data_IF_724134234041
#
_entry.id   IF_724134234041
#
_cell.length_a   1.000
_cell.length_b   1.000
_cell.length_c   1.000
_cell.angle_alpha   90.00
_cell.angle_beta   90.00
_cell.angle_gamma   90.00
#
_symmetry.space_group_name_H-M   'P 1'
#
loop_
_entity.id
_entity.type
_entity.pdbx_description
1 polymer ?
#
# COMPACT_ATOMS: atom_id res chain seq x y z
N UNK A 1 -13.54 -7.52 -2.88
CA UNK A 1 -13.01 -8.27 -1.50
C UNK A 1 -13.20 -9.34 -1.90
N UNK A 2 -12.52 -10.03 -2.46
CA UNK A 2 -12.49 -11.72 -2.81
C UNK A 2 -12.49 -12.48 -2.16
N UNK A 3 -12.17 -12.35 -0.73
CA UNK A 3 -12.51 -13.36 0.71
C UNK A 3 -14.18 -13.26 1.04
N UNK A 4 -14.80 -12.26 0.71
CA UNK A 4 -16.63 -12.62 0.44
C UNK A 4 -16.95 -13.11 -0.85
N UNK A 5 -16.06 -13.59 -1.74
CA UNK A 5 -15.73 -14.78 -2.72
C UNK A 5 -16.09 -15.97 -2.13
N UNK A 6 -14.61 -16.24 -1.76
CA UNK A 6 -14.22 -17.39 -1.13
C UNK A 6 -14.89 -18.16 0.32
N UNK A 7 -15.51 -16.64 0.81
CA UNK A 7 -16.00 -17.22 2.21
C UNK A 7 -17.17 -16.22 2.75
N UNK A 8 -17.97 -16.36 2.19
CA UNK A 8 -19.37 -15.51 2.26
C UNK A 8 -19.79 -15.45 3.43
N UNK A 9 -19.48 -16.60 4.25
CA UNK A 9 -20.39 -16.31 5.58
C UNK A 9 -19.27 -15.80 6.60
N UNK A 10 -18.11 -16.25 6.06
CA UNK A 10 -16.90 -15.61 7.24
C UNK A 10 -16.83 -14.07 7.28
N UNK A 11 -16.49 -13.58 6.09
CA UNK A 11 -17.12 -12.15 5.29
C UNK A 11 -18.01 -11.77 6.15
N UNK A 12 -19.40 -12.12 6.14
CA UNK A 12 -20.47 -11.65 6.86
C UNK A 12 -20.58 -11.72 8.35
N UNK A 13 -19.89 -12.69 8.96
CA UNK A 13 -19.52 -12.69 10.37
C UNK A 13 -18.61 -11.49 10.76
N UNK A 14 -17.60 -11.57 10.37
CA UNK A 14 -16.33 -10.36 10.33
C UNK A 14 -17.07 -9.08 10.30
N UNK A 15 -18.33 -8.54 9.16
CA UNK A 15 -18.45 -7.05 9.22
C UNK A 15 -19.29 -7.08 9.90
N UNK A 16 -20.79 -8.25 11.05
CA UNK A 16 -21.08 -8.26 11.81
C UNK A 16 -20.97 -7.77 13.38
N UNK A 17 -19.43 -8.58 13.31
CA UNK A 17 -18.45 -7.83 14.65
C UNK A 17 -17.75 -6.71 14.50
N UNK A 18 -17.36 -6.18 13.56
CA UNK A 18 -16.81 -4.91 13.24
C UNK A 18 -18.25 -3.90 13.45
N UNK A 19 -19.31 -3.59 13.08
CA UNK A 19 -20.46 -3.05 12.93
C UNK A 19 -20.63 -2.93 14.34
N UNK A 20 -20.83 -4.39 14.87
CA UNK A 20 -20.98 -4.34 16.46
C UNK A 20 -20.42 -3.50 17.93
N UNK A 21 -18.92 -4.02 16.98
CA UNK A 21 -17.88 -3.12 17.95
C UNK A 21 -17.81 -1.65 17.74
N UNK A 22 -18.03 -1.35 16.28
CA UNK A 22 -18.21 0.20 15.89
C UNK A 22 -19.61 1.00 16.76
N UNK A 23 -20.72 0.03 16.54
CA UNK A 23 -21.90 0.89 17.74
C UNK A 23 -21.29 0.62 18.93
N UNK A 24 -21.30 -0.69 19.54
CA UNK A 24 -20.30 -0.53 20.63
C UNK A 24 -19.73 0.92 20.82
N UNK A 25 -18.99 1.12 20.32
CA UNK A 25 -17.79 2.23 21.04
C UNK A 25 -18.30 3.46 20.61
N UNK A 26 -19.52 3.85 19.61
CA UNK A 26 -20.23 4.88 19.50
C UNK A 26 -21.14 5.15 20.33
N UNK A 27 -21.69 3.80 20.94
CA UNK A 27 -23.06 4.54 22.15
C UNK A 27 -21.99 4.57 23.77
N UNK A 28 -20.58 4.08 23.87
CA UNK A 28 -19.91 4.32 24.94
C UNK A 28 -19.20 5.64 24.28
N UNK A 29 -18.79 6.36 23.68
CA UNK A 29 -18.55 7.67 22.99
C UNK A 29 -19.67 8.66 23.65
N UNK A 30 -21.40 8.66 22.91
CA UNK A 30 -22.11 9.62 23.69
C UNK A 30 -22.12 9.60 24.73
N UNK A 31 -22.21 8.55 25.81
CA UNK A 31 -21.84 8.28 27.01
C UNK A 31 -20.43 8.62 27.70
N UNK A 32 -19.72 9.26 26.53
CA UNK A 32 -18.22 9.63 27.23
C UNK A 32 -18.83 11.01 27.79
N UNK A 33 -18.19 11.37 29.22
CA UNK A 33 -18.10 12.14 29.80
C UNK A 33 -16.79 12.91 29.61
N UNK A 34 -16.95 14.44 29.14
CA UNK A 34 -15.64 15.67 28.91
C UNK A 34 -14.97 15.31 30.21
N UNK A 35 -13.87 15.73 30.03
CA UNK A 35 -12.85 15.64 31.10
C UNK A 35 -12.31 17.47 31.14
N UNK A 36 -12.70 17.44 32.37
CA UNK A 36 -12.46 19.07 32.47
C UNK A 36 -11.01 19.07 32.95
N UNK A 37 -10.33 19.86 31.71
CA UNK A 37 -9.13 19.77 31.73
C UNK A 37 -8.69 21.20 33.18
N UNK A 38 -7.70 20.67 34.20
CA UNK A 38 -8.08 21.65 34.97
C UNK A 38 -7.10 22.02 34.96
N UNK A 39 -5.69 21.71 34.62
CA UNK A 39 -4.30 22.53 34.26
C UNK A 39 -4.40 23.27 33.09
N UNK A 40 -3.63 24.44 32.94
CA UNK A 40 -3.17 24.94 31.84
C UNK A 40 -2.21 24.20 30.92
N UNK A 41 -1.38 23.63 31.58
CA UNK A 41 -0.25 23.06 30.84
C UNK A 41 -0.91 22.07 29.87
N UNK A 42 -1.98 21.17 30.30
CA UNK A 42 -3.30 20.33 29.41
C UNK A 42 -3.48 20.78 28.53
N UNK A 43 -4.22 21.99 29.02
CA UNK A 43 -4.84 23.02 27.58
C UNK A 43 -4.03 23.48 26.45
N UNK A 44 -2.61 23.63 26.67
CA UNK A 44 -1.59 24.02 26.10
C UNK A 44 -1.39 22.58 24.87
N UNK A 45 -1.23 21.78 25.70
CA UNK A 45 -0.81 20.26 25.03
C UNK A 45 -1.47 19.87 24.04
N UNK A 46 -3.19 19.76 24.52
CA UNK A 46 -4.06 19.44 23.93
C UNK A 46 -4.23 20.22 22.35
N UNK A 47 -4.10 21.34 22.82
CA UNK A 47 -4.29 22.73 20.91
C UNK A 47 -3.01 22.08 20.68
N UNK A 48 -1.79 21.76 20.75
CA UNK A 48 -0.65 21.37 20.24
C UNK A 48 -1.07 20.18 19.49
N UNK A 49 -1.38 18.73 20.39
CA UNK A 49 -1.83 18.48 19.99
C UNK A 49 -2.75 18.20 18.26
N UNK A 50 -3.94 19.23 18.51
CA UNK A 50 -5.02 19.64 17.52
C UNK A 50 -4.42 20.10 16.17
N UNK A 51 -3.33 21.09 16.30
CA UNK A 51 -2.23 21.29 15.65
C UNK A 51 -1.43 20.22 14.66
N UNK A 52 -1.02 19.82 15.33
CA UNK A 52 -0.23 18.63 14.87
C UNK A 52 -1.03 17.84 14.21
N UNK A 53 -2.28 16.98 14.70
CA UNK A 53 -2.98 16.56 13.62
C UNK A 53 -3.48 16.95 12.05
N UNK A 54 -3.93 18.73 12.30
CA UNK A 54 -4.21 19.42 11.28
C UNK A 54 -2.86 19.10 10.12
N UNK A 55 -1.59 19.73 10.82
CA UNK A 55 -0.58 19.29 9.70
C UNK A 55 -0.42 18.36 9.30
N UNK A 56 -0.64 16.77 9.93
CA UNK A 56 -0.18 15.68 9.41
C UNK A 56 -1.21 14.89 8.74
N UNK A 57 -2.46 16.31 8.70
CA UNK A 57 -3.86 15.87 8.06
C UNK A 57 -3.19 16.36 6.38
N UNK A 58 -2.67 17.89 6.43
CA UNK A 58 -2.28 18.25 5.21
C UNK A 58 -1.29 18.24 4.81
N UNK A 59 -0.23 17.47 5.18
CA UNK A 59 1.16 16.67 4.80
C UNK A 59 0.61 15.36 3.94
N UNK A 60 -0.31 14.68 4.72
CA UNK A 60 -0.53 13.35 4.06
C UNK A 60 -1.63 13.87 2.72
N UNK A 61 -2.18 15.05 2.93
CA UNK A 61 -2.54 15.55 1.54
C UNK A 61 -1.76 15.61 0.13
N UNK A 62 -1.10 16.32 0.72
CA UNK A 62 0.18 17.21 0.01
C UNK A 62 1.61 16.26 -0.38
N UNK A 63 1.46 14.97 -0.18
CA UNK A 63 2.31 14.06 -0.29
C UNK A 63 1.69 12.75 -0.81
N UNK A 64 0.86 13.03 -1.14
CA UNK A 64 0.34 11.93 -2.15
C UNK A 64 -0.18 10.93 -1.08
N UNK A 65 -0.65 11.02 0.27
CA UNK A 65 -0.71 10.28 1.00
C UNK A 65 0.11 9.22 1.50
N UNK A 66 1.66 9.75 1.58
CA UNK A 66 2.68 9.41 2.67
C UNK A 66 1.91 8.68 3.59
N UNK A 67 2.29 6.87 3.49
CA UNK A 67 1.61 6.23 4.90
C UNK A 67 2.44 6.91 5.94
N UNK A 68 3.43 7.27 6.10
CA UNK A 68 3.88 7.98 7.55
C UNK A 68 3.16 8.67 7.89
N UNK A 69 2.38 9.87 7.31
CA UNK A 69 1.73 10.62 8.15
C UNK A 69 -0.19 10.02 8.04
N UNK A 70 0.17 9.12 7.23
CA UNK A 70 -1.61 8.58 7.32
C UNK A 70 -1.40 7.66 9.06
N UNK A 71 -0.33 7.18 9.20
CA UNK A 71 -0.13 6.15 10.70
C UNK A 71 0.14 6.97 11.61
N UNK A 72 0.29 8.68 11.54
CA UNK A 72 0.33 9.17 12.61
C UNK A 72 -0.66 10.50 12.87
N UNK A 73 -1.86 10.09 11.94
CA UNK A 73 -3.18 10.39 12.32
C UNK A 73 -3.47 9.87 13.58
N UNK A 74 -4.66 8.31 13.62
CA UNK A 74 -5.00 7.72 14.24
C UNK A 74 -4.20 8.07 15.64
N UNK A 75 -2.51 7.77 15.75
CA UNK A 75 -1.70 7.97 16.93
C UNK A 75 -2.46 9.31 17.50
N UNK A 76 -2.49 10.18 16.66
CA UNK A 76 -2.43 11.57 17.65
C UNK A 76 -4.06 11.82 17.65
N UNK A 77 -4.77 11.28 17.27
CA UNK A 77 -6.73 10.98 17.42
C UNK A 77 -6.51 10.59 18.85
N UNK A 78 -5.94 9.38 18.90
CA UNK A 78 -6.37 8.29 20.24
C UNK A 78 -5.90 9.56 21.32
N UNK A 79 -4.01 10.53 20.90
CA UNK A 79 -4.04 10.90 22.34
C UNK A 79 -4.97 12.47 22.68
N UNK A 80 -5.26 12.93 22.13
CA UNK A 80 -6.54 14.01 21.93
C UNK A 80 -7.45 13.31 22.79
N UNK A 81 -8.31 12.06 22.31
CA UNK A 81 -9.19 11.67 23.09
C UNK A 81 -9.32 10.91 24.09
N UNK A 82 -7.86 10.56 24.72
CA UNK A 82 -7.26 9.86 26.09
C UNK A 82 -7.19 10.97 26.55
N UNK A 83 -6.87 12.44 26.74
CA UNK A 83 -7.19 13.63 27.25
C UNK A 83 -8.33 14.17 27.44
N UNK A 84 -9.05 14.26 26.32
CA UNK A 84 -10.43 14.96 26.34
C UNK A 84 -11.32 14.33 27.41
N UNK A 85 -11.57 12.95 27.49
CA UNK A 85 -12.64 11.82 27.47
C UNK A 85 -12.43 10.94 28.63
N UNK A 86 -13.03 10.91 29.78
CA UNK A 86 -12.50 9.65 30.84
C UNK A 86 -12.83 8.78 30.24
N UNK A 87 -13.57 8.06 29.65
CA UNK A 87 -14.30 6.62 29.10
C UNK A 87 -13.03 6.24 28.08
N UNK A 88 -12.36 5.42 28.47
CA UNK A 88 -11.04 4.82 27.28
C UNK A 88 -11.59 3.63 26.81
N UNK A 89 -12.75 3.13 26.93
CA UNK A 89 -13.38 1.51 26.39
C UNK A 89 -13.94 2.77 24.77
N UNK A 90 -14.23 3.30 24.96
CA UNK A 90 -14.69 3.71 23.19
C UNK A 90 -13.08 3.21 22.27
N UNK A 91 -12.05 3.72 22.81
CA UNK A 91 -10.51 3.45 22.19
C UNK A 91 -10.74 1.92 22.14
N UNK A 92 -10.77 1.26 23.18
CA UNK A 92 -10.89 -0.26 22.89
C UNK A 92 -11.74 -0.80 21.91
N UNK A 93 -13.00 -0.76 21.67
CA UNK A 93 -13.96 -1.16 20.97
C UNK A 93 -13.42 -0.91 19.43
N UNK A 94 -13.62 0.59 19.53
CA UNK A 94 -12.63 1.27 17.65
C UNK A 94 -11.35 0.52 17.59
N UNK A 95 -10.58 0.03 18.38
CA UNK A 95 -9.25 -0.14 18.40
C UNK A 95 -9.74 -1.75 17.79
N UNK A 96 -10.34 -2.59 18.45
CA UNK A 96 -10.53 -4.08 18.10
C UNK A 96 -11.44 -4.14 16.99
N UNK A 97 -12.43 -3.06 16.58
CA UNK A 97 -13.10 -3.40 15.26
C UNK A 97 -11.75 -3.12 14.29
N UNK A 98 -11.28 -1.85 14.27
CA UNK A 98 -10.17 -1.50 13.21
C UNK A 98 -9.30 -2.76 13.11
N UNK A 99 -8.54 -3.61 14.32
CA UNK A 99 -7.79 -4.52 14.18
C UNK A 99 -8.51 -5.68 13.40
N UNK A 100 -9.56 -6.32 13.77
CA UNK A 100 -10.62 -7.64 13.22
C UNK A 100 -11.02 -7.06 11.24
N UNK A 101 -11.01 -5.45 11.09
CA UNK A 101 -10.96 -5.36 9.69
C UNK A 101 -9.74 -5.49 9.31
N UNK A 102 -8.51 -4.87 9.84
CA UNK A 102 -7.54 -4.33 8.86
C UNK A 102 -6.45 -5.84 9.03
N UNK A 103 -6.73 -6.86 9.52
CA UNK A 103 -5.89 -7.64 9.79
C UNK A 103 -6.44 -9.13 9.06
N UNK A 104 -7.29 -9.42 8.91
CA UNK A 104 -8.34 -9.94 7.65
C UNK A 104 -8.32 -9.84 6.11
N UNK A 105 -8.53 -8.20 5.71
CA UNK A 105 -8.64 -7.68 4.89
C UNK A 105 -7.11 -7.24 3.88
N UNK A 106 -6.34 -6.61 5.40
CA UNK A 106 -4.84 -5.72 4.83
C UNK A 106 -3.59 -6.65 5.13
N UNK A 107 -3.40 -7.46 6.12
CA UNK A 107 -2.64 -7.34 6.48
C UNK A 107 -2.30 -8.80 6.32
N UNK A 108 -3.18 -10.02 6.64
CA UNK A 108 -3.08 -11.28 5.79
C UNK A 108 -3.09 -11.36 4.81
N UNK A 109 -4.02 -10.85 3.50
CA UNK A 109 -3.23 -11.14 2.42
C UNK A 109 -2.18 -10.24 2.08
N UNK A 110 -1.54 -9.42 2.53
CA UNK A 110 -0.96 -8.77 2.20
C UNK A 110 0.35 -9.93 2.25
N UNK A 111 0.98 -10.51 3.46
CA UNK A 111 1.81 -11.11 4.34
C UNK A 111 1.42 -12.15 3.22
N UNK A 112 0.31 -12.91 3.19
CA UNK A 112 0.94 -14.75 2.52
C UNK A 112 0.79 -14.82 1.06
N UNK A 113 0.28 -13.81 0.28
CA UNK A 113 -0.27 -14.06 -0.91
C UNK A 113 0.89 -13.37 -2.16
N UNK A 114 1.95 -12.67 -1.38
CA UNK A 114 2.98 -12.21 -2.54
C UNK A 114 2.53 -11.40 -3.47
N UNK A 115 1.49 -10.53 -3.18
CA UNK A 115 0.83 -9.60 -4.02
C UNK A 115 1.74 -9.07 -5.13
N UNK A 116 3.08 -8.80 -5.16
CA UNK A 116 3.87 -8.13 -5.61
C UNK A 116 5.11 -9.14 -6.46
N UNK A 117 5.41 -9.43 -7.30
CA UNK A 117 6.05 -10.47 -8.05
C UNK A 117 7.67 -9.67 -7.99
N UNK A 118 7.97 -8.95 -6.90
CA UNK A 118 9.25 -8.23 -6.73
C UNK A 118 10.98 -9.04 -6.84
N UNK A 119 10.43 -9.84 -5.53
CA UNK A 119 11.21 -10.95 -5.49
C UNK A 119 11.68 -11.62 -6.30
N UNK A 120 11.13 -12.55 -7.35
CA UNK A 120 10.65 -12.99 -8.37
C UNK A 120 12.09 -12.36 -9.70
N UNK A 121 11.60 -10.77 -9.65
CA UNK A 121 11.78 -10.44 -10.40
C UNK A 121 13.52 -10.13 -9.85
N UNK A 122 13.52 -9.37 -9.35
CA UNK A 122 15.27 -9.55 -8.68
C UNK A 122 15.92 -11.03 -9.01
N UNK A 123 15.23 -12.11 -8.51
CA UNK A 123 15.43 -13.57 -9.39
C UNK A 123 16.02 -13.34 -10.60
N UNK A 124 14.88 -12.75 -11.36
CA UNK A 124 15.35 -13.27 -12.80
C UNK A 124 16.08 -11.87 -13.90
N UNK A 125 16.67 -10.99 -12.78
CA UNK A 125 17.27 -9.90 -12.68
C UNK A 125 18.93 -10.59 -13.11
N UNK A 126 19.05 -11.27 -12.16
CA UNK A 126 20.41 -12.13 -12.04
C UNK A 126 20.46 -13.19 -13.16
N UNK A 127 19.26 -13.73 -13.82
CA UNK A 127 19.85 -14.53 -14.59
C UNK A 127 19.96 -14.00 -16.36
N UNK A 128 19.40 -12.89 -16.30
CA UNK A 128 19.33 -12.03 -17.45
C UNK A 128 20.15 -10.82 -17.56
N UNK A 129 20.89 -10.63 -16.96
CA UNK A 129 21.37 -9.05 -16.76
C UNK A 129 21.67 -8.43 -18.11
N UNK A 130 21.83 -8.90 -19.19
CA UNK A 130 21.84 -8.46 -20.25
C UNK A 130 20.29 -7.87 -20.83
N UNK A 131 19.28 -7.64 -20.39
CA UNK A 131 17.80 -6.64 -20.21
C UNK A 131 17.38 -6.23 -19.73
N UNK A 132 17.02 -5.32 -19.89
CA UNK A 132 15.92 -4.13 -19.61
C UNK A 132 15.11 -4.04 -18.99
N UNK A 133 15.01 -4.22 -17.98
CA UNK A 133 13.82 -4.12 -17.02
C UNK A 133 13.13 -2.53 -16.87
N UNK A 134 11.92 -3.11 -16.94
CA UNK A 134 10.82 -1.52 -16.89
C UNK A 134 10.11 -2.26 -15.81
N UNK A 135 9.95 -1.34 -14.94
CA UNK A 135 9.63 -1.96 -13.49
C UNK A 135 8.98 -0.56 -12.42
N UNK A 136 7.41 -1.25 -12.26
CA UNK A 136 6.45 0.21 -11.46
C UNK A 136 7.20 0.53 -10.18
N UNK A 137 7.83 -0.65 -9.66
CA UNK A 137 8.27 -0.16 -8.52
C UNK A 137 10.16 -0.67 -8.07
N UNK A 138 10.40 0.22 -9.23
CA UNK A 138 11.93 0.27 -9.21
C UNK A 138 12.49 0.04 -8.10
N UNK A 139 12.72 1.02 -7.04
CA UNK A 139 13.38 1.30 -5.83
C UNK A 139 13.05 -0.21 -4.96
N UNK A 140 11.88 -0.51 -5.38
CA UNK A 140 11.84 -1.41 -4.28
C UNK A 140 12.51 -3.00 -4.53
N UNK A 141 12.00 -3.15 -6.08
CA UNK A 141 13.25 -4.20 -6.85
C UNK A 141 14.74 -4.56 -6.73
N UNK A 142 15.54 -3.05 -6.31
CA UNK A 142 16.68 -2.72 -6.71
C UNK A 142 17.11 -3.11 -5.35
N UNK A 143 16.50 -2.17 -4.11
CA UNK A 143 16.78 -2.97 -2.90
C UNK A 143 17.28 -4.61 -2.45
N UNK A 144 15.85 -5.30 -2.83
CA UNK A 144 16.16 -6.70 -3.18
C UNK A 144 16.97 -7.46 -3.73
N UNK A 145 17.22 -6.93 -4.89
CA UNK A 145 18.45 -7.61 -5.83
C UNK A 145 19.46 -7.11 -5.10
N UNK A 146 20.09 -6.05 -4.68
CA UNK A 146 21.23 -5.45 -3.81
C UNK A 146 21.06 -6.29 -2.22
N UNK A 147 20.11 -6.54 -2.25
CA UNK A 147 20.31 -7.01 -0.31
C UNK A 147 20.50 -8.37 -0.85
N UNK A 148 19.86 -8.73 -1.47
CA UNK A 148 19.90 -10.72 -1.50
C UNK A 148 21.71 -11.35 -2.24
N UNK A 149 21.86 -10.33 -3.37
CA UNK A 149 22.75 -10.71 -4.30
C UNK A 149 24.23 -9.47 -4.07
N UNK A 150 24.53 -8.63 -3.25
CA UNK A 150 25.50 -7.89 -2.97
C UNK A 150 26.50 -7.58 -4.27
N UNK A 151 25.77 -7.64 -5.00
CA UNK A 151 25.92 -7.26 -5.95
C UNK A 151 26.34 -5.99 -7.12
N UNK A 152 27.27 -5.36 -7.48
CA UNK A 152 27.36 -3.67 -7.80
C UNK A 152 27.01 -3.88 -9.45
N UNK A 153 26.92 -4.87 -9.75
CA UNK A 153 26.99 -4.84 -11.33
C UNK A 153 25.16 -4.96 -11.80
N UNK A 154 24.16 -4.05 -11.48
CA UNK A 154 22.77 -4.13 -11.78
C UNK A 154 22.68 -3.77 -13.28
N UNK A 155 21.79 -4.73 -13.42
CA UNK A 155 21.04 -5.09 -14.92
C UNK A 155 20.25 -3.50 -14.74
N UNK A 156 20.51 -2.84 -16.31
CA UNK A 156 19.29 -1.80 -16.92
C UNK A 156 18.08 -1.79 -16.46
N UNK A 157 17.67 -0.76 -15.27
CA UNK A 157 16.40 -0.77 -15.01
C UNK A 157 16.26 1.06 -14.95
N UNK A 158 14.72 0.97 -15.37
CA UNK A 158 13.73 2.01 -15.39
C UNK A 158 12.29 2.30 -14.45
N UNK A 159 12.53 2.95 -14.29
CA UNK A 159 10.85 3.02 -13.73
C UNK A 159 9.59 3.45 -14.51
N UNK A 160 9.01 2.75 -14.52
CA UNK A 160 7.38 2.61 -15.75
C UNK A 160 7.16 4.13 -15.72
N UNK A 161 7.37 5.08 -15.19
CA UNK A 161 6.92 6.91 -15.46
C UNK A 161 7.63 7.04 -16.25
N UNK A 162 8.95 6.71 -16.31
CA UNK A 162 9.79 7.90 -16.71
C UNK A 162 10.22 7.16 -18.34
N UNK A 163 9.47 5.40 -18.12
CA UNK A 163 10.30 5.00 -19.58
C UNK A 163 9.34 5.14 -20.74
N UNK A 164 9.90 5.71 -22.00
CA UNK A 164 8.63 6.14 -23.10
C UNK A 164 9.09 5.25 -24.02
N UNK A 165 8.33 5.51 -25.59
CA UNK A 165 8.19 4.55 -26.95
C UNK A 165 9.71 5.00 -27.47
N UNK A 166 10.75 5.93 -27.34
CA UNK A 166 12.00 6.03 -28.04
C UNK A 166 12.80 5.45 -27.49
N UNK A 167 13.00 5.46 -25.89
CA UNK A 167 13.73 4.66 -25.34
C UNK A 167 13.33 3.04 -25.65
N UNK A 168 11.99 2.26 -25.65
CA UNK A 168 11.99 1.11 -25.64
C UNK A 168 12.56 0.98 -27.74
N UNK A 169 12.44 2.13 -28.55
CA UNK A 169 12.90 1.29 -29.68
C UNK A 169 14.34 1.31 -29.85
N UNK A 170 15.14 2.16 -29.42
CA UNK A 170 16.64 2.17 -29.00
C UNK A 170 17.29 0.92 -28.34
N UNK A 171 16.53 0.26 -27.74
CA UNK A 171 16.77 -1.02 -26.66
C UNK A 171 16.42 -2.25 -27.66
N UNK A 172 15.39 -1.81 -28.46
CA UNK A 172 14.89 -3.18 -29.31
C UNK A 172 16.27 -3.03 -30.76
N UNK A 173 16.47 -1.82 -30.81
CA UNK A 173 17.70 -1.76 -32.26
C UNK A 173 18.95 -2.24 -31.45
N UNK A 174 19.33 -1.93 -30.50
CA UNK A 174 20.02 -2.37 -29.55
C UNK A 174 20.23 -4.04 -29.53
N UNK A 175 19.82 -4.66 -29.74
CA UNK A 175 19.50 -6.54 -30.01
C UNK A 175 18.74 -6.79 -28.19
N UNK A 176 18.08 -5.73 -27.89
CA UNK A 176 17.88 -6.25 -25.77
C UNK A 176 16.78 -6.45 -25.59
N UNK A 177 16.63 -7.65 -24.77
CA UNK A 177 15.24 -7.70 -24.73
C UNK A 177 14.63 -6.96 -23.42
N UNK A 178 13.75 -6.51 -23.51
CA UNK A 178 12.46 -5.80 -22.61
C UNK A 178 11.76 -6.43 -21.48
N UNK A 179 11.77 -6.48 -20.11
CA UNK A 179 11.07 -7.68 -19.70
C UNK A 179 10.35 -6.41 -18.59
N UNK A 180 9.25 -6.67 -18.18
CA UNK A 180 8.36 -5.56 -17.36
C UNK A 180 7.23 -6.37 -16.45
N UNK A 181 6.80 -5.45 -15.52
CA UNK A 181 6.15 -5.70 -14.78
C UNK A 181 4.79 -5.10 -14.78
N UNK A 182 4.76 -3.81 -15.98
CA UNK A 182 3.87 -2.88 -16.07
C UNK A 182 2.56 -3.76 -17.14
N UNK A 183 2.71 -4.78 -17.40
CA UNK A 183 1.03 -5.35 -18.17
C UNK A 183 0.40 -5.76 -16.88
N UNK A 184 -0.77 -5.43 -17.03
CA UNK A 184 -1.45 -5.53 -16.27
C UNK A 184 -1.75 -5.46 -15.00
N UNK A 185 -0.28 -4.40 -14.15
CA UNK A 185 -0.92 -3.92 -13.02
C UNK A 185 -1.73 -2.84 -12.56
N UNK A 186 -2.91 -3.39 -12.57
CA UNK A 186 -3.76 -2.76 -11.81
C UNK A 186 -3.89 -2.79 -10.46
N UNK A 187 -3.58 -1.88 -9.79
CA UNK A 187 -3.38 -1.60 -8.61
C UNK A 187 -4.76 -1.28 -8.14
N UNK A 188 -5.67 -1.88 -7.54
CA UNK A 188 -6.85 -1.34 -6.84
C UNK A 188 -7.06 -0.35 -6.38
N UNK A 189 -7.54 0.64 -6.14
CA UNK A 189 -7.88 1.76 -5.44
C UNK A 189 -5.98 2.50 -4.96
N UNK A 190 -5.32 2.41 -5.42
CA UNK A 190 -3.95 3.29 -5.21
C UNK A 190 -3.86 4.79 -5.53
N UNK A 191 -4.26 5.96 -4.81
CA UNK A 191 -4.16 6.99 -5.41
C UNK A 191 -3.20 7.43 -6.37
N UNK A 192 -2.24 6.35 -6.19
CA UNK A 192 -0.72 6.99 -7.60
C UNK A 192 -1.20 6.71 -8.65
N UNK A 193 -1.79 5.20 -8.62
CA UNK A 193 -2.69 5.41 -10.21
C UNK A 193 -3.44 6.17 -10.70
N UNK A 194 -4.39 7.03 -9.83
CA UNK A 194 -4.97 8.11 -9.95
C UNK A 194 -4.45 9.69 -10.55
N UNK A 195 -2.51 9.65 -10.02
CA UNK A 195 -1.92 10.90 -10.25
C UNK A 195 -1.01 9.95 -11.39
N UNK A 196 -0.07 9.57 -11.24
CA UNK A 196 0.65 9.24 -12.31
C UNK A 196 -0.08 8.28 -12.94
N UNK A 197 0.79 8.98 -14.70
CA UNK A 197 0.21 8.22 -15.82
C UNK A 197 1.56 7.24 -16.40
N UNK A 198 1.39 6.57 -16.40
CA UNK A 198 2.37 6.15 -17.78
C UNK A 198 2.75 5.98 -18.94
N UNK A 199 3.51 6.39 -19.14
CA UNK A 199 3.61 6.85 -20.79
C UNK A 199 4.06 6.17 -21.45
N UNK A 200 4.04 4.97 -21.41
CA UNK A 200 3.93 3.75 -22.52
C UNK A 200 3.58 2.64 -22.14
N UNK A 201 2.57 2.35 -22.61
CA UNK A 201 1.65 1.67 -22.56
C UNK A 201 1.98 0.13 -23.31
N UNK A 202 2.93 -1.06 -23.08
CA UNK A 202 3.05 -1.85 -24.32
C UNK A 202 1.85 -2.71 -24.72
N UNK A 203 0.50 -1.96 -25.20
CA UNK A 203 -0.33 -2.48 -25.50
C UNK A 203 0.14 -2.94 -26.86
N UNK A 204 -0.01 -4.39 -27.48
CA UNK A 204 -0.44 -4.57 -28.59
C UNK A 204 1.37 -5.28 -29.01
N UNK A 205 2.24 -5.21 -28.47
CA UNK A 205 3.49 -5.94 -28.88
C UNK A 205 3.35 -7.41 -28.41
N UNK A 206 3.80 -8.39 -29.22
CA UNK A 206 3.40 -9.72 -29.31
C UNK A 206 4.63 -10.30 -28.07
N UNK A 207 3.80 -10.94 -27.03
CA UNK A 207 4.62 -11.07 -26.08
C UNK A 207 4.61 -12.47 -25.77
N UNK A 208 6.17 -12.61 -25.51
CA UNK A 208 6.84 -14.74 -24.93
C UNK A 208 6.33 -14.22 -23.22
N UNK A 209 5.42 -14.59 -23.16
CA UNK A 209 5.41 -15.20 -21.33
C UNK A 209 6.13 -15.68 -20.29
N UNK A 210 6.97 -15.03 -19.87
CA UNK A 210 7.66 -15.66 -18.73
C UNK A 210 6.60 -16.21 -17.87
N UNK A 211 6.20 -16.69 -17.92
CA UNK A 211 5.09 -17.19 -17.19
C UNK A 211 5.24 -17.11 -15.39
N UNK A 212 4.84 -16.27 -15.08
CA UNK A 212 4.31 -16.79 -13.80
C UNK A 212 2.57 -16.09 -13.27
N UNK A 213 2.20 -17.19 -13.11
CA UNK A 213 0.50 -16.55 -13.13
C UNK A 213 0.28 -17.03 -11.64
N UNK A 214 0.10 -15.44 -10.83
CA UNK A 214 0.00 -15.68 -9.60
C UNK A 214 -1.70 -15.42 -9.67
N UNK A 215 -2.87 -16.48 -9.70
CA UNK A 215 -4.17 -16.27 -9.35
C UNK A 215 -4.56 -16.11 -8.10
N UNK A 216 -4.53 -14.89 -7.29
CA UNK A 216 -5.28 -14.84 -6.19
C UNK A 216 -5.66 -13.44 -6.09
N UNK A 217 -7.27 -13.66 -5.93
CA UNK A 217 -8.11 -12.60 -5.63
C UNK A 217 -8.43 -11.57 -6.54
N UNK A 218 -8.35 -12.08 -8.20
CA UNK A 218 -8.67 -11.69 -9.04
C UNK A 218 -7.24 -10.15 -9.57
N UNK A 219 -6.05 -10.19 -8.97
CA UNK A 219 -5.62 -8.92 -9.94
C UNK A 219 -4.23 -9.88 -10.23
N UNK A 220 -4.04 -9.50 -11.56
CA UNK A 220 -3.28 -10.04 -12.26
C UNK A 220 -1.50 -9.25 -12.17
N UNK A 221 -0.74 -9.64 -12.11
CA UNK A 221 0.37 -8.89 -12.01
C UNK A 221 1.58 -9.97 -12.84
N UNK A 222 1.50 -9.50 -14.39
CA UNK A 222 2.30 -10.32 -15.35
C UNK A 222 3.70 -9.76 -15.33
N UNK A 223 4.45 -10.65 -15.72
CA UNK A 223 6.03 -10.37 -15.87
C UNK A 223 5.82 -10.65 -17.57
N UNK A 224 6.32 -9.65 -18.44
CA UNK A 224 5.99 -9.91 -19.98
C UNK A 224 7.26 -10.08 -20.04
N UNK A 225 8.23 -10.60 -21.25
CA UNK A 225 9.31 -10.69 -22.29
C UNK A 225 8.93 -9.75 -23.32
N UNK A 226 9.00 -8.96 -23.88
CA UNK A 226 9.19 -7.83 -24.93
C UNK A 226 10.12 -7.82 -26.03
#
# INVERSE_FOLDING_TARGET
FEIARLNPLAFTIICLVVIGLVVLGMIRFAKAKKRSLILFHDRRFVRLLWLVLVFNIAFAAFSNGNAEFMVMIPFVAILIFSYCYTNQSVLLYLSCAMLIWNVPFGLYPYAFTRMHCNERTADLMRLHPEAVYVLMEKPYVENIYLYKYSDEDMPLMYNAHKYDSVMFKEHKAQGREVITDVIGAESPLSRASMVTEIKFRFDGIKKEKIFFRFHFLGIKRELSLL
#
